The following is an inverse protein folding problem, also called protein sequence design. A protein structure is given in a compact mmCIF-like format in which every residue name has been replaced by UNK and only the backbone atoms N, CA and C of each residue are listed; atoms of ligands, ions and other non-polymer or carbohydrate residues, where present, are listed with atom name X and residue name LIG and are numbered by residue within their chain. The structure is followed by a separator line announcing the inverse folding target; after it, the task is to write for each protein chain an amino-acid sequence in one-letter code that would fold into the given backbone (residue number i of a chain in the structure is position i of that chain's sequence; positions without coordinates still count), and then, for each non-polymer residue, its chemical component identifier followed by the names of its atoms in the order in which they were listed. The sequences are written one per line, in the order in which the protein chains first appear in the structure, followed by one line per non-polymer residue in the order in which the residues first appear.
data_IF_010212107905
#
_entry.id   IF_010212107905
#
_cell.length_a   1.000
_cell.length_b   1.000
_cell.length_c   1.000
_cell.angle_alpha   90.00
_cell.angle_beta   90.00
_cell.angle_gamma   90.00
#
_symmetry.space_group_name_H-M   'P 1'
#
loop_
_entity.id
_entity.type
_entity.pdbx_description
1 polymer ?
#
# COMPACT_ATOMS: atom_id res chain seq x y z
N UNK A 1 32.04 25.07 -14.97
CA UNK A 1 31.16 25.67 -14.38
C UNK A 1 29.54 24.85 -15.47
N UNK A 2 29.76 24.20 -16.33
CA UNK A 2 28.68 23.66 -17.07
C UNK A 2 28.31 22.41 -16.28
N UNK A 3 29.42 21.89 -16.45
CA UNK A 3 29.47 20.65 -15.72
C UNK A 3 28.35 20.30 -14.36
N UNK A 4 28.57 21.16 -13.85
CA UNK A 4 27.91 21.39 -12.51
C UNK A 4 27.00 21.79 -12.76
N UNK A 5 26.15 22.99 -13.68
CA UNK A 5 24.71 23.23 -13.76
C UNK A 5 23.93 21.80 -14.56
N UNK A 6 25.04 21.10 -15.46
CA UNK A 6 23.99 20.00 -15.81
C UNK A 6 23.81 18.75 -15.10
N UNK A 7 24.68 18.77 -13.88
CA UNK A 7 24.21 17.04 -12.66
C UNK A 7 23.09 17.90 -12.22
N UNK A 8 23.06 19.32 -11.59
CA UNK A 8 22.42 20.01 -10.81
C UNK A 8 20.57 19.85 -11.44
N UNK A 9 20.99 19.99 -13.01
CA UNK A 9 19.66 19.25 -13.51
C UNK A 9 18.83 18.27 -13.91
N UNK A 10 19.84 17.45 -13.35
CA UNK A 10 19.69 15.79 -13.97
C UNK A 10 18.71 15.46 -11.95
N UNK A 11 19.69 15.97 -11.14
CA UNK A 11 19.53 15.71 -9.88
C UNK A 11 17.82 16.38 -9.91
N UNK A 12 17.46 17.51 -10.18
CA UNK A 12 16.17 18.49 -10.22
C UNK A 12 15.00 17.44 -10.42
N UNK A 13 15.06 17.41 -12.17
CA UNK A 13 14.87 16.40 -13.10
C UNK A 13 14.57 15.02 -12.34
N UNK A 14 14.92 14.46 -11.69
CA UNK A 14 14.89 13.45 -11.04
C UNK A 14 13.78 13.65 -9.96
N UNK A 15 14.05 14.40 -8.64
CA UNK A 15 12.90 14.96 -7.93
C UNK A 15 11.89 15.20 -8.31
N UNK A 16 11.66 16.03 -9.57
CA UNK A 16 10.19 16.06 -10.08
C UNK A 16 9.28 15.32 -10.55
N UNK A 17 10.25 14.00 -10.84
CA UNK A 17 9.78 13.12 -11.81
C UNK A 17 8.78 11.88 -10.56
N UNK A 18 10.13 11.76 -9.41
CA UNK A 18 9.65 11.08 -8.35
C UNK A 18 8.85 11.89 -7.66
N UNK A 19 8.38 12.61 -7.85
CA UNK A 19 7.40 13.81 -6.78
C UNK A 19 6.20 13.74 -7.47
N UNK A 20 6.12 13.44 -8.69
CA UNK A 20 5.05 13.55 -9.96
C UNK A 20 4.67 11.71 -9.40
N UNK A 21 5.32 10.67 -9.26
CA UNK A 21 5.08 9.72 -9.41
C UNK A 21 4.62 9.28 -7.86
N UNK A 22 4.76 10.02 -7.19
CA UNK A 22 4.59 9.59 -5.91
C UNK A 22 2.88 10.24 -5.31
N UNK A 23 2.87 11.42 -6.08
CA UNK A 23 1.55 12.10 -6.31
C UNK A 23 0.61 11.36 -7.34
N UNK A 24 0.55 10.69 -7.92
CA UNK A 24 -0.09 9.89 -8.97
C UNK A 24 -0.04 8.29 -8.31
N UNK A 25 0.70 7.81 -7.50
CA UNK A 25 0.70 6.76 -6.66
C UNK A 25 -0.15 7.03 -5.32
N UNK A 26 -0.43 8.70 -4.81
CA UNK A 26 -1.06 9.09 -3.92
C UNK A 26 -2.42 8.87 -4.45
N UNK A 27 -2.81 9.59 -5.43
CA UNK A 27 -3.78 9.23 -6.16
C UNK A 27 -4.31 8.03 -6.93
N UNK A 28 -3.84 7.32 -6.94
CA UNK A 28 -3.85 5.75 -6.88
C UNK A 28 -4.46 4.59 -6.25
N UNK A 29 -3.64 5.16 -4.94
CA UNK A 29 -4.09 4.67 -3.58
C UNK A 29 -5.64 5.00 -3.41
N UNK A 30 -6.09 4.55 -3.85
CA UNK A 30 -7.53 3.75 -3.72
C UNK A 30 -8.49 4.72 -2.70
N UNK A 31 -9.27 5.22 -2.98
CA UNK A 31 -10.62 5.70 -2.48
C UNK A 31 -10.83 5.84 -0.89
N UNK A 32 -10.88 4.17 -0.88
CA UNK A 32 -10.28 3.68 1.00
C UNK A 32 -8.92 3.03 0.65
N UNK A 33 -8.03 3.61 1.41
CA UNK A 33 -7.03 2.71 2.39
C UNK A 33 -6.92 1.67 3.77
N UNK A 34 -8.06 1.02 2.88
CA UNK A 34 -8.15 -0.45 4.23
C UNK A 34 -7.25 -1.19 3.61
N UNK A 35 -7.22 -2.18 4.46
CA UNK A 35 -5.69 -3.07 4.47
C UNK A 35 -6.54 -4.66 5.39
N UNK A 36 -5.85 -5.65 4.57
CA UNK A 36 -5.81 -6.75 5.42
C UNK A 36 -5.06 -7.25 5.32
N UNK A 37 -4.79 -8.59 6.71
CA UNK A 37 -3.36 -9.50 6.65
C UNK A 37 -3.34 -10.26 5.76
N UNK A 38 -2.25 -10.19 4.62
CA UNK A 38 -1.41 -12.01 4.26
C UNK A 38 -0.73 -12.25 4.40
N UNK A 39 -0.07 -13.74 4.08
CA UNK A 39 0.87 -14.63 4.16
C UNK A 39 1.45 -14.84 3.19
N UNK A 40 2.96 -14.67 2.92
CA UNK A 40 3.94 -14.98 1.66
C UNK A 40 5.33 -15.60 2.40
N UNK A 41 6.01 -16.12 1.09
CA UNK A 41 7.16 -16.34 1.73
C UNK A 41 8.40 -15.42 1.16
N UNK A 42 9.04 -15.12 1.55
CA UNK A 42 9.86 -14.09 1.36
C UNK A 42 11.52 -14.82 1.31
N UNK A 43 12.21 -14.65 0.33
CA UNK A 43 13.71 -15.34 0.61
C UNK A 43 14.64 -14.23 0.35
N UNK A 44 15.32 -14.75 1.26
CA UNK A 44 16.51 -13.49 1.12
C UNK A 44 18.11 -14.63 1.28
N UNK A 45 19.02 -14.03 1.18
CA UNK A 45 20.43 -14.72 1.23
C UNK A 45 20.15 -16.37 1.39
N UNK A 46 19.58 -17.23 0.30
CA UNK A 46 18.86 -18.34 0.52
C UNK A 46 18.18 -18.79 1.46
N UNK A 47 17.61 -18.50 2.41
CA UNK A 47 16.86 -18.33 3.76
C UNK A 47 15.38 -18.46 3.02
N UNK A 48 14.56 -19.18 3.10
CA UNK A 48 13.12 -18.28 3.25
C UNK A 48 12.07 -18.31 4.53
N UNK A 49 11.25 -17.28 4.53
CA UNK A 49 10.44 -16.95 5.35
C UNK A 49 9.07 -16.58 5.32
N UNK A 50 8.06 -17.81 5.70
CA UNK A 50 6.65 -16.96 5.65
C UNK A 50 6.62 -15.78 6.27
N UNK A 51 5.71 -14.56 6.28
CA UNK A 51 5.72 -13.44 7.05
C UNK A 51 4.50 -13.16 6.94
N UNK A 52 3.81 -12.58 7.70
CA UNK A 52 2.62 -12.18 7.68
C UNK A 52 2.66 -10.29 7.24
N UNK A 53 2.03 -9.67 6.22
CA UNK A 53 2.07 -8.18 6.13
C UNK A 53 0.69 -8.00 5.44
N UNK A 54 0.90 -6.57 5.67
CA UNK A 54 -0.48 -5.62 5.16
C UNK A 54 -0.03 -5.60 3.73
N UNK A 55 -1.73 -6.00 3.02
CA UNK A 55 -1.98 -5.85 1.85
C UNK A 55 -3.37 -5.28 1.36
N UNK A 56 -3.35 -4.53 0.42
CA UNK A 56 -4.21 -3.01 0.43
C UNK A 56 -5.38 -3.80 -0.42
N UNK A 57 -6.51 -3.87 0.94
CA UNK A 57 -8.39 -3.87 0.30
C UNK A 57 -8.83 -3.66 -1.17
N UNK A 58 -8.85 -4.58 -1.85
CA UNK A 58 -9.86 -4.02 -3.28
C UNK A 58 -11.15 -3.15 -3.17
N UNK A 59 -11.09 -2.33 -2.57
CA UNK A 59 -12.26 -1.67 -1.69
C UNK A 59 -12.63 -0.37 -1.47
N UNK A 60 -13.78 0.40 -1.69
CA UNK A 60 -14.09 1.56 -1.15
C UNK A 60 -14.93 1.95 -0.22
N UNK A 61 -14.83 3.05 0.37
CA UNK A 61 -15.89 3.10 1.88
C UNK A 61 -16.58 4.48 1.08
N UNK A 62 -16.76 4.46 0.24
CA UNK A 62 -17.80 5.30 -0.17
C UNK A 62 -18.49 4.91 -1.64
N UNK A 63 -19.82 5.20 -1.97
CA UNK A 63 -20.60 4.83 -2.74
C UNK A 63 -20.11 5.45 -4.38
N UNK A 64 -19.97 5.25 -5.36
CA UNK A 64 -19.87 5.89 -6.64
C UNK A 64 -21.01 6.05 -7.38
N UNK A 65 -22.18 5.44 -7.29
CA UNK A 65 -23.37 5.32 -8.05
C UNK A 65 -24.59 4.93 -6.83
N UNK A 66 -26.01 5.84 -7.31
CA UNK A 66 -27.11 5.74 -5.96
C UNK A 66 -27.81 4.10 -6.56
N UNK A 67 -27.29 3.43 -7.52
CA UNK A 67 -27.82 2.02 -7.03
C UNK A 67 -26.73 1.09 -6.72
N UNK A 68 -25.41 1.85 -6.22
CA UNK A 68 -24.21 0.67 -5.94
C UNK A 68 -24.94 -0.02 -4.25
N UNK A 69 -24.70 -1.59 -4.18
CA UNK A 69 -25.35 -1.17 -2.89
C UNK A 69 -24.26 -1.97 -1.84
N UNK A 70 -23.80 -1.67 -0.93
CA UNK A 70 -22.85 -2.31 -0.03
C UNK A 70 -22.26 -3.92 0.22
N UNK A 71 -21.33 -4.09 -0.04
CA UNK A 71 -20.90 -5.62 -0.02
C UNK A 71 -20.43 -6.19 1.59
N UNK A 72 -20.71 -7.40 1.44
CA UNK A 72 -20.31 -8.01 2.93
C UNK A 72 -19.09 -8.40 2.65
N UNK A 73 -17.89 -8.13 2.95
CA UNK A 73 -16.66 -8.91 3.39
C UNK A 73 -16.79 -9.96 4.22
N UNK A 74 -15.82 -10.79 3.99
CA UNK A 74 -15.60 -12.34 4.55
C UNK A 74 -14.62 -12.17 5.96
N UNK A 75 -13.35 -10.96 5.32
CA UNK A 75 -11.93 -11.17 6.44
C UNK A 75 -12.31 -9.80 6.64
N UNK A 76 -11.69 -8.97 8.01
CA UNK A 76 -11.30 -8.08 8.52
C UNK A 76 -10.43 -7.22 7.96
N UNK A 77 -11.10 -6.00 7.58
CA UNK A 77 -9.99 -4.62 6.79
C UNK A 77 -10.17 -3.94 8.03
N UNK A 78 -8.97 -2.93 7.96
CA UNK A 78 -7.67 -2.34 8.70
C UNK A 78 -7.33 -0.85 8.20
N UNK A 79 -7.67 -0.15 8.91
CA UNK A 79 -7.25 1.56 8.65
C UNK A 79 -5.99 2.18 8.34
N UNK A 80 -5.34 1.14 8.83
CA UNK A 80 -3.92 1.51 8.92
C UNK A 80 -2.64 0.58 9.30
N UNK A 81 -1.65 0.91 8.91
CA UNK A 81 -0.13 0.13 8.59
C UNK A 81 0.55 0.39 9.19
N UNK A 82 1.48 0.00 9.52
CA UNK A 82 2.93 0.45 9.99
C UNK A 82 4.11 -0.37 9.36
N UNK A 83 5.48 0.24 9.03
CA UNK A 83 6.56 -0.39 8.23
C UNK A 83 6.79 -0.97 10.33
N UNK A 84 7.33 -2.20 9.62
CA UNK A 84 8.07 -3.48 10.41
C UNK A 84 9.07 -3.68 10.09
N UNK A 85 10.06 -4.37 10.81
CA UNK A 85 11.27 -4.81 10.42
C UNK A 85 11.65 -6.22 10.92
N UNK A 86 11.66 -7.28 10.31
CA UNK A 86 12.28 -8.39 10.72
C UNK A 86 13.19 -8.83 9.97
N UNK A 87 13.74 -10.49 10.13
CA UNK A 87 15.23 -10.74 9.68
C UNK A 87 14.99 -12.33 8.86
N UNK A 88 15.24 -12.30 7.90
CA UNK A 88 15.29 -13.03 6.75
C UNK A 88 16.93 -13.58 6.14
N UNK A 89 17.35 -14.62 6.60
CA UNK A 89 18.55 -14.92 5.95
C UNK A 89 19.56 -14.49 6.10
N UNK A 90 19.59 -13.76 7.67
CA UNK A 90 20.94 -12.89 8.82
C UNK A 90 20.52 -11.41 8.16
N UNK A 91 19.53 -10.89 7.55
CA UNK A 91 19.96 -9.86 7.19
C UNK A 91 18.27 -8.83 7.32
N UNK A 92 18.22 -7.66 7.69
CA UNK A 92 17.00 -6.88 7.62
C UNK A 92 16.04 -7.07 6.39
N UNK A 93 15.08 -6.95 6.80
CA UNK A 93 13.41 -6.99 5.74
C UNK A 93 12.80 -6.54 6.35
N UNK A 94 12.70 -5.18 5.44
CA UNK A 94 10.81 -4.63 5.58
C UNK A 94 9.75 -5.15 5.40
N UNK A 95 8.81 -5.11 6.58
CA UNK A 95 6.99 -5.21 5.94
C UNK A 95 6.73 -4.30 6.72
N UNK A 96 5.48 -4.41 5.80
CA UNK A 96 4.03 -3.20 6.33
C UNK A 96 3.52 -4.02 6.79
N UNK A 97 2.95 -3.92 8.24
CA UNK A 97 1.80 -4.69 8.89
C UNK A 97 1.01 -4.20 9.04
N UNK A 98 -0.16 -4.12 9.36
CA UNK A 98 -1.83 -3.89 9.83
C UNK A 98 -1.52 -3.42 11.30
N UNK A 99 -2.03 -2.22 11.72
CA UNK A 99 -1.54 -1.90 12.84
C UNK A 99 -3.04 -0.84 13.21
N UNK A 100 -3.44 -0.77 12.36
CA UNK A 100 -5.03 0.45 12.31
C UNK A 100 -6.01 -0.34 13.14
N UNK A 101 -6.95 0.22 13.78
CA UNK A 101 -8.41 -0.37 14.30
C UNK A 101 -9.40 -0.94 12.93
N UNK A 102 -9.97 -2.31 13.22
CA UNK A 102 -10.57 -2.99 12.14
C UNK A 102 -11.82 -1.85 11.91
N UNK A 103 -12.00 -1.89 10.34
CA UNK A 103 -13.16 -0.99 9.86
C UNK A 103 -14.32 -1.36 10.29
N UNK A 104 -15.32 -0.39 10.91
CA UNK A 104 -16.72 -1.56 10.83
C UNK A 104 -17.71 -1.72 9.48
N UNK A 105 -17.96 -2.71 9.13
CA UNK A 105 -18.59 -3.13 7.68
C UNK A 105 -20.03 -2.61 7.82
N UNK A 106 -20.51 -2.11 9.07
CA UNK A 106 -21.82 -1.06 9.05
C UNK A 106 -21.47 0.29 8.24
N UNK A 107 -20.27 0.84 8.39
CA UNK A 107 -20.03 1.82 7.56
C UNK A 107 -20.23 1.91 5.87
N UNK A 108 -20.51 0.38 5.61
CA UNK A 108 -20.57 0.68 3.77
C UNK A 108 -19.14 0.31 3.43
N UNK A 109 -18.95 -0.89 2.52
CA UNK A 109 -17.63 -1.06 1.94
C UNK A 109 -18.26 -1.71 0.59
N UNK A 110 -17.45 -1.18 -0.38
CA UNK A 110 -18.32 -0.86 -2.01
C UNK A 110 -16.93 -1.67 -2.86
N UNK A 111 -17.15 -2.03 -3.82
CA UNK A 111 -16.40 -3.07 -4.89
C UNK A 111 -15.59 -2.16 -5.53
N UNK A 112 -14.60 -2.35 -5.57
CA UNK A 112 -13.46 -1.54 -6.19
C UNK A 112 -12.71 -1.93 -7.87
N UNK A 113 -14.02 -2.80 -8.16
CA UNK A 113 -14.13 -4.05 -9.05
C UNK A 113 -13.90 -3.11 -10.30
N UNK A 114 -13.27 -2.46 -10.91
CA UNK A 114 -12.46 -2.05 -12.68
C UNK A 114 -12.98 -0.34 -12.76
N UNK A 115 -12.98 0.09 -11.77
CA UNK A 115 -13.05 1.57 -11.47
C UNK A 115 -11.63 2.42 -11.55
#
# INVERSE_FOLDING_TARGET
MHKARFILMIIALLAILGGMMSFKAGKRRQLSNLFYPTTGDFTQNGASRNLTYAYLAPYRTFRTDIYEFPINVTRPLYTGTTQSTTTVGGSFYFITVVTGPIWITLNGIYDDAGQ
#
